data_IF_295754628531
#
_entry.id   IF_295754628531
#
_cell.length_a   1.000
_cell.length_b   1.000
_cell.length_c   1.000
_cell.angle_alpha   90.00
_cell.angle_beta   90.00
_cell.angle_gamma   90.00
#
_symmetry.space_group_name_H-M   'P 1'
#
loop_
_entity.id
_entity.type
_entity.pdbx_description
1 polymer ?
#
# COMPACT_ATOMS: atom_id res chain seq x y z
N UNK A 1 -55.50 -3.37 -26.23
CA UNK A 1 -54.20 -3.96 -25.67
C UNK A 1 -53.58 -4.51 -26.63
N UNK A 2 -52.60 -4.27 -27.10
CA UNK A 2 -52.47 -5.00 -28.62
C UNK A 2 -50.89 -6.05 -27.75
N UNK A 3 -50.86 -7.07 -28.68
CA UNK A 3 -50.19 -8.76 -28.19
C UNK A 3 -48.82 -8.60 -27.77
N UNK A 4 -48.11 -6.91 -28.33
CA UNK A 4 -46.64 -6.36 -28.11
C UNK A 4 -46.57 -5.74 -26.88
N UNK A 5 -47.75 -5.03 -26.45
CA UNK A 5 -47.77 -4.70 -25.12
C UNK A 5 -47.66 -5.22 -24.03
N UNK A 6 -48.96 -6.06 -24.07
CA UNK A 6 -48.71 -7.05 -22.47
C UNK A 6 -47.75 -7.73 -22.63
N UNK A 7 -46.69 -8.29 -23.48
CA UNK A 7 -45.53 -8.79 -23.07
C UNK A 7 -44.62 -7.63 -22.92
N UNK A 8 -44.49 -6.91 -23.18
CA UNK A 8 -43.86 -5.61 -22.29
C UNK A 8 -44.06 -5.16 -21.06
N UNK A 9 -45.37 -5.32 -20.55
CA UNK A 9 -45.59 -5.13 -19.47
C UNK A 9 -45.48 -6.05 -18.40
N UNK A 10 -45.80 -7.57 -18.77
CA UNK A 10 -45.31 -8.47 -18.21
C UNK A 10 -43.77 -8.68 -18.45
N UNK A 11 -42.87 -8.14 -18.90
CA UNK A 11 -41.70 -8.50 -18.60
C UNK A 11 -41.10 -7.27 -17.12
N UNK A 12 -41.58 -6.07 -17.82
CA UNK A 12 -41.18 -4.91 -16.69
C UNK A 12 -41.45 -4.82 -15.59
N UNK A 13 -42.94 -5.63 -15.19
CA UNK A 13 -43.05 -6.57 -13.95
C UNK A 13 -42.49 -7.31 -13.40
N UNK A 14 -41.95 -8.35 -14.45
CA UNK A 14 -41.08 -8.91 -13.52
C UNK A 14 -40.08 -8.62 -13.41
N UNK A 15 -38.94 -7.71 -13.80
CA UNK A 15 -37.83 -7.17 -13.87
C UNK A 15 -37.65 -6.08 -12.63
N UNK A 16 -39.04 -5.39 -12.49
CA UNK A 16 -38.90 -4.81 -11.33
C UNK A 16 -39.24 -5.76 -9.88
N UNK A 17 -39.52 -6.80 -10.04
CA UNK A 17 -39.69 -8.21 -9.29
C UNK A 17 -38.26 -8.37 -8.74
N UNK A 18 -37.70 -8.89 -9.78
CA UNK A 18 -36.08 -9.09 -9.50
C UNK A 18 -35.16 -8.33 -9.03
N UNK A 19 -35.55 -6.57 -8.98
CA UNK A 19 -34.77 -6.20 -8.82
C UNK A 19 -34.97 -5.76 -7.24
N UNK A 20 -36.23 -5.52 -7.27
CA UNK A 20 -36.64 -6.03 -5.25
C UNK A 20 -36.62 -7.09 -4.96
N UNK A 21 -36.30 -7.88 -5.09
CA UNK A 21 -35.68 -9.42 -4.85
C UNK A 21 -33.78 -9.03 -4.56
N UNK A 22 -33.29 -8.51 -5.27
CA UNK A 22 -32.05 -8.27 -5.25
C UNK A 22 -31.77 -7.31 -4.72
N UNK A 23 -32.17 -6.28 -4.21
CA UNK A 23 -32.69 -5.39 -2.98
C UNK A 23 -32.56 -5.91 -2.08
N UNK A 24 -33.02 -7.05 -1.75
CA UNK A 24 -34.11 -7.19 0.07
C UNK A 24 -32.65 -8.30 0.38
N UNK A 25 -32.01 -9.09 -0.73
CA UNK A 25 -31.17 -9.95 -0.53
C UNK A 25 -29.70 -9.44 -0.32
N UNK A 26 -29.54 -7.70 -0.53
CA UNK A 26 -28.49 -7.55 0.02
C UNK A 26 -28.41 -6.79 1.78
N UNK A 27 -28.42 -7.29 2.18
CA UNK A 27 -28.46 -6.86 3.38
C UNK A 27 -28.34 -8.55 4.63
N UNK A 28 -26.78 -8.92 5.04
CA UNK A 28 -26.42 -9.99 6.03
C UNK A 28 -24.86 -10.07 5.60
N UNK A 29 -24.27 -9.19 4.65
CA UNK A 29 -22.89 -9.52 4.42
C UNK A 29 -21.77 -8.26 4.78
N UNK A 30 -22.01 -7.14 5.55
CA UNK A 30 -21.77 -5.98 5.58
C UNK A 30 -21.43 -5.91 7.26
N UNK A 31 -22.21 -6.41 7.86
CA UNK A 31 -21.93 -6.53 9.21
C UNK A 31 -20.64 -7.59 10.10
N UNK A 32 -20.01 -8.25 9.35
CA UNK A 32 -18.93 -9.42 9.93
C UNK A 32 -17.77 -8.80 9.69
N UNK A 33 -17.39 -7.94 8.88
CA UNK A 33 -16.08 -7.16 8.14
C UNK A 33 -15.81 -5.84 9.09
N UNK A 34 -16.75 -5.10 9.12
CA UNK A 34 -16.72 -3.69 9.96
C UNK A 34 -16.44 -4.03 11.28
N UNK A 35 -16.75 -4.22 12.02
CA UNK A 35 -16.68 -4.54 13.79
C UNK A 35 -15.15 -4.82 14.41
N UNK A 36 -14.34 -4.96 13.49
CA UNK A 36 -12.97 -5.32 13.65
C UNK A 36 -12.31 -3.53 13.80
N UNK A 37 -12.59 -2.88 13.40
CA UNK A 37 -11.82 -1.50 12.51
C UNK A 37 -12.39 -0.51 13.52
N UNK A 38 -13.08 -0.21 14.41
CA UNK A 38 -13.40 0.89 14.74
C UNK A 38 -12.97 1.28 16.25
N UNK A 39 -11.84 1.40 16.40
CA UNK A 39 -11.10 2.32 17.37
C UNK A 39 -9.89 3.31 16.85
N UNK A 40 -10.61 4.15 15.71
CA UNK A 40 -9.56 5.47 15.68
C UNK A 40 -9.60 6.49 14.62
N UNK A 41 -10.52 6.84 15.13
CA UNK A 41 -11.20 8.22 13.83
C UNK A 41 -10.42 9.44 14.36
N UNK A 42 -10.19 9.85 12.71
CA UNK A 42 -10.09 11.09 12.82
C UNK A 42 -9.38 11.16 11.35
N UNK A 43 -10.32 11.40 10.63
CA UNK A 43 -10.29 12.52 9.33
C UNK A 43 -9.39 12.35 8.25
N UNK A 44 -8.95 11.61 6.92
CA UNK A 44 -8.56 12.38 5.21
C UNK A 44 -9.13 10.82 4.60
N UNK A 45 -9.56 11.98 3.70
CA UNK A 45 -9.99 11.23 2.28
C UNK A 45 -9.82 9.99 2.09
N UNK A 46 -10.88 9.41 1.27
CA UNK A 46 -10.88 8.59 0.67
C UNK A 46 -9.59 8.08 -0.60
N UNK A 47 -8.46 7.90 -0.44
CA UNK A 47 -7.51 6.65 -1.03
C UNK A 47 -7.49 5.40 0.01
N UNK A 48 -8.29 4.29 -0.85
CA UNK A 48 -7.39 3.08 -0.06
C UNK A 48 -6.19 3.30 0.41
N UNK A 49 -6.47 3.10 2.14
CA UNK A 49 -5.27 3.72 2.76
C UNK A 49 -4.52 2.35 3.13
N UNK A 50 -3.12 2.03 2.33
CA UNK A 50 -2.33 0.99 2.17
C UNK A 50 -1.52 1.10 3.79
N UNK A 51 -1.60 0.35 4.31
CA UNK A 51 -0.36 -0.15 5.46
C UNK A 51 0.57 -0.10 4.89
N UNK A 52 1.53 0.07 6.11
CA UNK A 52 2.85 0.25 5.71
C UNK A 52 3.67 -1.20 4.71
N UNK A 53 3.50 -2.34 5.38
CA UNK A 53 3.62 -3.56 4.92
C UNK A 53 3.46 -3.62 3.21
N UNK A 54 2.37 -3.24 2.83
CA UNK A 54 1.33 -2.79 1.87
C UNK A 54 2.37 -2.14 0.71
N UNK A 55 2.72 -0.82 1.00
CA UNK A 55 3.72 0.36 0.65
C UNK A 55 5.10 -0.40 0.42
N UNK A 56 5.60 -1.14 1.03
CA UNK A 56 6.94 -1.56 1.03
C UNK A 56 6.91 -2.87 -0.18
N UNK A 57 5.85 -3.24 -0.40
CA UNK A 57 5.61 -4.37 -1.36
C UNK A 57 5.48 -3.56 -2.69
N UNK A 58 4.35 -2.72 -2.69
CA UNK A 58 3.92 -2.28 -3.66
C UNK A 58 5.04 -1.26 -4.09
N UNK A 59 5.87 -0.37 -3.19
CA UNK A 59 6.93 0.07 -3.84
C UNK A 59 8.14 -0.69 -4.10
N UNK A 60 8.42 -1.91 -4.16
CA UNK A 60 9.18 -2.82 -4.95
C UNK A 60 10.48 -3.05 -3.82
N UNK A 61 10.43 -2.33 -2.80
CA UNK A 61 11.27 -2.76 -2.06
C UNK A 61 11.96 -4.13 -1.08
N UNK A 62 10.84 -5.30 -1.23
CA UNK A 62 11.47 -6.71 -1.06
C UNK A 62 12.32 -7.41 -2.49
N UNK A 63 12.30 -6.73 -3.75
CA UNK A 63 12.79 -7.08 -4.70
C UNK A 63 14.28 -7.30 -4.57
N UNK A 64 14.92 -5.97 -3.85
CA UNK A 64 16.19 -6.41 -3.57
C UNK A 64 16.58 -6.23 -2.20
N UNK A 65 15.33 -6.15 -1.40
CA UNK A 65 15.95 -6.23 0.18
C UNK A 65 15.16 -8.05 0.62
N UNK A 66 14.76 -8.58 0.10
CA UNK A 66 13.92 -9.90 0.53
C UNK A 66 13.03 -9.76 1.25
N UNK A 67 12.37 -10.90 0.91
CA UNK A 67 10.69 -10.76 1.55
C UNK A 67 10.63 -10.32 2.92
N UNK A 68 11.26 -10.85 3.87
CA UNK A 68 11.56 -10.68 5.16
C UNK A 68 12.49 -9.31 5.36
N UNK A 69 13.09 -8.82 4.38
CA UNK A 69 13.53 -7.12 4.47
C UNK A 69 15.31 -7.66 5.36
N UNK A 70 15.24 -8.87 5.02
CA UNK A 70 16.81 -9.24 5.98
C UNK A 70 17.66 -9.29 4.90
N UNK A 71 17.55 -8.36 4.01
CA UNK A 71 18.41 -8.03 2.63
C UNK A 71 18.86 -9.37 1.90
N UNK A 72 19.54 -9.13 0.37
CA UNK A 72 20.22 -10.15 0.03
C UNK A 72 21.23 -9.55 -0.86
N UNK A 73 21.97 -10.13 -1.97
CA UNK A 73 22.98 -10.02 -2.54
C UNK A 73 22.50 -8.92 -3.45
N UNK A 74 21.59 -8.59 -3.74
CA UNK A 74 21.07 -7.16 -4.33
C UNK A 74 20.73 -5.40 -3.20
N UNK A 75 20.57 -6.06 -1.98
CA UNK A 75 20.94 -4.98 -0.94
C UNK A 75 21.08 -6.09 0.13
N UNK A 76 21.48 -4.90 1.37
CA UNK A 76 21.37 -4.83 2.43
C UNK A 76 20.22 -5.07 2.90
N UNK A 77 20.32 -5.55 4.47
CA UNK A 77 19.16 -5.53 5.29
C UNK A 77 18.20 -4.46 5.66
N UNK A 78 17.27 -4.19 5.87
CA UNK A 78 16.49 -2.90 6.21
C UNK A 78 15.99 -3.41 8.01
N UNK A 79 16.84 -4.46 8.49
CA UNK A 79 16.44 -4.91 10.16
C UNK A 79 17.43 -3.95 10.69
N UNK A 80 16.71 -3.12 12.07
CA UNK A 80 17.68 -2.32 12.91
C UNK A 80 18.15 -1.31 12.00
N UNK A 81 16.91 -0.07 11.75
CA UNK A 81 17.34 0.92 10.73
C UNK A 81 17.74 2.05 11.73
N UNK A 82 17.02 1.57 13.03
CA UNK A 82 16.95 2.51 14.04
C UNK A 82 18.61 3.53 14.65
N UNK A 83 19.28 2.52 14.18
CA UNK A 83 20.43 2.72 14.77
C UNK A 83 21.55 3.30 14.05
N UNK A 84 20.96 3.53 12.96
CA UNK A 84 21.57 4.76 11.69
C UNK A 84 20.94 5.40 11.42
N UNK A 85 19.73 5.69 11.38
CA UNK A 85 18.82 6.65 11.21
C UNK A 85 17.35 7.00 11.57
N UNK A 86 17.24 8.37 11.63
CA UNK A 86 15.85 8.81 12.38
C UNK A 86 15.04 8.45 11.04
N UNK A 87 13.54 9.25 10.99
CA UNK A 87 12.39 9.11 10.56
C UNK A 87 12.56 10.35 9.39
N UNK A 88 13.59 11.43 9.96
CA UNK A 88 13.31 12.14 8.63
C UNK A 88 14.37 12.13 7.92
N UNK A 89 15.87 11.88 8.57
CA UNK A 89 16.56 11.72 7.71
C UNK A 89 16.72 9.89 7.14
N UNK A 90 15.88 8.92 7.11
CA UNK A 90 15.25 7.91 6.25
C UNK A 90 14.25 8.05 5.29
N UNK A 91 13.73 9.74 5.18
CA UNK A 91 12.65 10.06 4.15
C UNK A 91 13.89 10.50 3.45
N UNK A 92 14.21 11.70 3.65
CA UNK A 92 15.31 12.05 3.10
C UNK A 92 15.90 11.49 2.28
N UNK A 93 16.96 9.94 2.68
CA UNK A 93 17.21 9.48 1.96
C UNK A 93 16.30 8.43 0.76
N UNK A 94 15.42 8.19 1.36
CA UNK A 94 14.26 7.72 0.23
C UNK A 94 13.76 8.04 -0.85
N UNK A 95 13.90 9.49 -0.58
CA UNK A 95 13.54 10.54 -1.54
C UNK A 95 14.77 10.64 -2.54
N UNK A 96 15.83 10.69 -2.41
CA UNK A 96 16.90 10.73 -3.18
C UNK A 96 18.47 10.39 -2.53
N UNK A 97 18.25 9.01 -2.77
CA UNK A 97 19.60 8.13 -2.27
C UNK A 97 21.29 8.48 -2.68
N UNK A 98 20.96 9.57 -3.88
CA UNK A 98 22.49 9.68 -4.54
C UNK A 98 23.20 10.65 -3.74
N UNK A 99 22.26 11.35 -2.77
CA UNK A 99 22.80 12.66 -2.03
C UNK A 99 23.53 12.27 -1.11
N UNK A 100 23.52 10.46 -0.65
CA UNK A 100 24.16 10.00 0.73
C UNK A 100 25.60 9.10 -0.38
N UNK A 101 25.68 9.01 -1.60
CA UNK A 101 26.31 7.87 -1.99
C UNK A 101 27.81 8.44 -1.30
N UNK A 102 28.38 9.65 -1.12
CA UNK A 102 29.29 9.82 -0.85
C UNK A 102 29.99 9.77 0.92
N UNK A 103 28.78 9.30 1.68
CA UNK A 103 29.38 9.24 2.93
C UNK A 103 30.19 7.42 2.94
N UNK A 104 31.04 7.19 4.17
CA UNK A 104 31.91 6.29 4.52
C UNK A 104 31.12 4.52 4.47
N UNK A 105 29.74 4.77 5.05
CA UNK A 105 29.05 3.30 5.03
C UNK A 105 28.49 3.25 3.33
N UNK A 106 28.34 3.65 2.31
CA UNK A 106 28.06 3.83 1.20
C UNK A 106 28.90 3.37 0.22
N UNK A 107 29.83 3.59 0.33
CA UNK A 107 31.37 3.68 0.00
C UNK A 107 30.96 1.99 0.09
N UNK A 108 31.31 1.43 1.53
CA UNK A 108 31.16 -0.19 1.56
C UNK A 108 30.05 -0.72 0.77
N UNK A 109 28.97 -0.20 0.66
CA UNK A 109 27.96 -0.57 -0.10
C UNK A 109 28.12 -0.80 -0.98
N UNK A 110 28.74 0.30 -2.00
CA UNK A 110 29.24 0.26 -3.35
C UNK A 110 29.91 -0.63 -4.19
N UNK A 111 30.83 -0.98 -3.30
CA UNK A 111 31.66 -2.19 -3.41
C UNK A 111 30.78 -3.76 -3.30
N UNK A 112 29.63 -3.63 -2.37
CA UNK A 112 29.26 -4.81 -2.03
C UNK A 112 27.97 -5.09 -2.91
N UNK A 113 27.38 -4.05 -3.39
CA UNK A 113 26.55 -3.85 -4.72
C UNK A 113 26.48 -3.18 -5.54
N UNK A 114 28.26 -3.52 -7.12
CA UNK A 114 28.24 -2.93 -7.97
C UNK A 114 27.28 -2.45 -8.33
N UNK A 115 26.30 -3.15 -8.88
CA UNK A 115 25.63 -2.85 -9.77
C UNK A 115 24.47 -2.37 -9.45
N UNK A 116 24.05 -2.50 -7.94
CA UNK A 116 22.97 -2.14 -7.77
C UNK A 116 22.55 0.01 -7.25
N UNK A 117 21.33 0.48 -7.56
CA UNK A 117 21.51 1.82 -7.47
C UNK A 117 19.68 1.68 -6.41
N UNK A 118 19.72 2.20 -5.24
CA UNK A 118 18.82 1.95 -4.90
C UNK A 118 17.99 3.37 -5.64
N UNK A 119 16.30 3.09 -5.44
CA UNK A 119 15.88 3.83 -6.56
C UNK A 119 15.51 4.92 -5.17
N UNK A 120 15.21 6.46 -6.09
CA UNK A 120 14.67 7.51 -5.39
C UNK A 120 13.23 7.54 -5.59
N UNK A 121 12.20 8.15 -4.26
CA UNK A 121 10.95 7.76 -4.42
C UNK A 121 10.22 9.46 -3.92
N UNK A 122 11.06 10.16 -4.78
CA UNK A 122 10.85 11.64 -4.46
C UNK A 122 9.49 12.11 -5.05
N UNK A 123 8.98 11.44 -6.14
CA UNK A 123 7.67 11.62 -6.83
C UNK A 123 6.77 10.84 -5.93
N UNK A 124 7.14 10.03 -4.96
CA UNK A 124 6.21 9.50 -3.99
C UNK A 124 5.29 10.17 -2.92
N UNK A 125 3.97 10.24 -2.39
CA UNK A 125 3.13 10.58 -1.30
C UNK A 125 4.41 11.11 -0.12
N UNK A 126 4.32 11.90 0.46
CA UNK A 126 5.47 12.33 1.68
C UNK A 126 4.79 11.37 3.15
N UNK A 127 2.96 11.11 2.65
CA UNK A 127 2.60 10.53 3.89
C UNK A 127 3.14 8.84 3.90
N UNK A 128 3.37 8.52 3.15
CA UNK A 128 2.93 6.94 2.24
C UNK A 128 5.21 6.51 2.44
N UNK A 129 6.06 7.61 2.40
CA UNK A 129 7.16 7.26 2.61
C UNK A 129 7.02 7.51 4.19
N UNK A 130 6.67 8.74 4.78
CA UNK A 130 6.75 8.57 6.27
C UNK A 130 6.02 7.22 6.73
N UNK A 131 5.11 6.81 6.00
CA UNK A 131 4.45 5.22 6.98
C UNK A 131 5.11 4.22 6.60
N UNK A 132 6.24 3.98 5.55
CA UNK A 132 7.15 3.45 5.22
C UNK A 132 8.57 3.68 6.13
N UNK A 133 8.80 4.48 6.56
CA UNK A 133 10.20 4.90 7.59
C UNK A 133 9.82 4.75 8.70
N UNK A 134 9.01 5.25 9.32
CA UNK A 134 7.75 4.55 10.66
C UNK A 134 8.14 3.06 10.69
N UNK A 135 7.60 2.45 9.90
CA UNK A 135 7.60 0.63 10.20
C UNK A 135 8.92 0.14 9.50
N UNK A 136 9.69 0.76 8.73
CA UNK A 136 11.45 0.19 8.92
C UNK A 136 12.16 -0.07 10.23
N UNK A 137 11.38 1.52 10.24
CA UNK A 137 12.89 1.91 11.90
C UNK A 137 11.90 0.96 13.01
N UNK A 138 11.08 0.10 12.67
CA UNK A 138 10.62 -0.81 13.81
C UNK A 138 10.99 -2.11 14.05
N UNK A 139 11.56 -2.48 12.77
CA UNK A 139 11.82 -3.68 12.44
C UNK A 139 13.56 -4.03 13.05
#
# INVERSE_FOLDING_TARGET
MTKPQIWVSAFLVLFILLFIIGRITKEKETERIFSNQINNTTSQQNTTELTAEQLVKNFGCVNCHGTDLAGTNLGPSLKKLSEYWSKKSLIAYLRNPTNYMNEERFKEYKEKYPSQIMPGYGEKNIKDLGKIAEYLLRL
#
